data_IF_944712493582
#
_entry.id   IF_944712493582
#
_cell.length_a   1.000
_cell.length_b   1.000
_cell.length_c   1.000
_cell.angle_alpha   90.00
_cell.angle_beta   90.00
_cell.angle_gamma   90.00
#
_symmetry.space_group_name_H-M   'P 1'
#
loop_
_entity.id
_entity.type
_entity.pdbx_description
1 polymer ?
#
# COMPACT_ATOMS: atom_id res chain seq x y z
N UNK A 1 -19.06 8.57 9.79
CA UNK A 1 -17.86 8.53 10.24
C UNK A 1 -16.62 9.64 9.45
N UNK A 2 -16.22 10.56 10.06
CA UNK A 2 -15.25 11.69 9.25
C UNK A 2 -14.81 11.07 8.43
N UNK A 3 -14.62 11.89 7.61
CA UNK A 3 -14.15 11.28 5.99
C UNK A 3 -14.95 10.24 5.27
N UNK A 4 -16.04 9.88 5.11
CA UNK A 4 -17.23 9.29 4.62
C UNK A 4 -18.65 9.74 4.73
N UNK A 5 -18.73 10.64 6.01
CA UNK A 5 -19.89 11.01 6.51
C UNK A 5 -20.19 12.10 7.16
N UNK A 6 -20.18 13.12 7.35
CA UNK A 6 -20.32 13.93 8.28
C UNK A 6 -21.50 14.12 8.87
N UNK A 7 -22.04 13.52 8.89
CA UNK A 7 -23.47 13.52 9.52
C UNK A 7 -24.00 12.23 10.82
N UNK A 8 -24.03 12.47 11.47
CA UNK A 8 -24.36 11.25 12.87
C UNK A 8 -25.70 10.22 11.90
N UNK A 9 -25.04 9.02 12.10
CA UNK A 9 -26.21 8.05 11.73
C UNK A 9 -27.81 7.92 12.90
N UNK A 10 -28.48 7.52 12.76
CA UNK A 10 -29.96 6.66 13.51
C UNK A 10 -29.34 6.57 14.64
N UNK A 11 -29.78 6.71 15.66
CA UNK A 11 -29.60 6.13 16.68
C UNK A 11 -30.56 4.61 16.90
N UNK A 12 -29.57 3.72 16.72
CA UNK A 12 -29.86 2.22 17.19
C UNK A 12 -29.53 1.59 18.60
N UNK A 13 -29.99 0.63 18.59
CA UNK A 13 -29.39 -0.11 19.51
C UNK A 13 -28.20 -1.04 19.52
N UNK A 14 -27.96 -1.22 18.18
CA UNK A 14 -27.19 -2.26 17.76
C UNK A 14 -25.48 -1.64 18.50
N UNK A 15 -24.75 -2.45 18.58
CA UNK A 15 -23.61 -2.54 19.58
C UNK A 15 -22.57 -2.36 18.66
N UNK A 16 -22.80 -3.07 17.34
CA UNK A 16 -21.58 -3.04 16.10
C UNK A 16 -22.13 -2.40 14.89
N UNK A 17 -21.39 -1.57 13.90
CA UNK A 17 -21.65 -1.27 12.91
C UNK A 17 -20.26 -2.04 11.71
N UNK A 18 -20.48 -1.95 10.65
CA UNK A 18 -19.46 -2.17 9.63
C UNK A 18 -19.40 -1.21 8.68
N UNK A 19 -18.38 -1.26 7.97
CA UNK A 19 -17.60 -0.29 7.09
C UNK A 19 -17.02 -1.29 6.32
N UNK A 20 -17.25 -1.13 4.83
CA UNK A 20 -16.58 -1.52 3.84
C UNK A 20 -16.20 -1.08 2.75
N UNK A 21 -15.42 -1.47 1.86
CA UNK A 21 -14.74 -0.69 0.95
C UNK A 21 -14.26 0.47 1.30
N UNK A 22 -13.37 1.04 2.05
CA UNK A 22 -13.01 2.55 2.86
C UNK A 22 -11.98 2.69 1.68
N UNK A 23 -11.54 3.81 0.84
CA UNK A 23 -10.27 3.94 0.45
C UNK A 23 -9.22 4.30 1.67
N UNK A 24 -7.77 4.15 0.89
CA UNK A 24 -7.14 4.84 2.17
C UNK A 24 -7.01 6.04 2.42
N UNK A 25 -6.90 6.19 4.00
CA UNK A 25 -6.97 7.53 4.45
C UNK A 25 -7.21 7.75 5.79
N UNK A 26 -7.19 8.70 6.22
CA UNK A 26 -7.31 8.90 7.75
C UNK A 26 -8.89 9.06 8.40
N UNK A 27 -9.30 8.66 9.14
CA UNK A 27 -10.53 8.35 9.31
C UNK A 27 -11.13 8.32 10.93
N UNK A 28 -12.48 9.00 11.21
CA UNK A 28 -12.22 9.68 12.86
C UNK A 28 -14.02 9.01 12.83
N UNK A 29 -14.25 7.44 14.04
CA UNK A 29 -14.93 7.03 14.33
C UNK A 29 -15.16 8.17 15.54
N UNK A 30 -16.67 8.76 15.82
CA UNK A 30 -17.38 9.12 16.54
C UNK A 30 -18.37 7.97 17.44
N UNK A 31 -18.55 8.12 18.40
CA UNK A 31 -19.92 7.85 18.98
C UNK A 31 -20.39 8.06 20.43
N UNK A 32 -21.74 8.49 20.21
CA UNK A 32 -22.35 8.69 21.10
C UNK A 32 -23.53 8.20 22.07
N UNK A 33 -23.71 8.39 22.96
CA UNK A 33 -24.78 7.46 24.06
C UNK A 33 -25.94 8.66 24.06
N UNK A 34 -27.39 7.75 24.37
CA UNK A 34 -28.17 8.54 25.11
C UNK A 34 -29.06 7.51 25.66
N UNK A 35 -29.29 8.42 27.17
CA UNK A 35 -30.09 7.38 28.08
C UNK A 35 -31.66 7.08 27.91
N UNK A 36 -32.50 6.52 28.23
CA UNK A 36 -33.91 6.61 28.52
C UNK A 36 -34.92 7.90 28.48
N UNK A 37 -33.84 8.51 29.00
CA UNK A 37 -34.73 9.90 29.00
C UNK A 37 -34.82 10.86 28.20
N UNK A 38 -33.67 10.31 27.37
CA UNK A 38 -33.37 11.38 25.92
C UNK A 38 -31.98 12.17 26.15
N UNK A 39 -31.61 12.38 27.81
CA UNK A 39 -30.15 12.91 27.41
C UNK A 39 -28.89 12.26 26.92
N UNK A 40 -28.58 12.96 25.97
CA UNK A 40 -27.18 12.76 25.47
C UNK A 40 -26.27 12.89 25.79
N UNK A 41 -24.66 12.01 25.66
CA UNK A 41 -23.72 12.10 26.41
C UNK A 41 -22.93 13.12 25.59
N UNK A 42 -22.47 14.60 26.06
CA UNK A 42 -21.89 15.59 25.21
C UNK A 42 -20.93 15.28 24.86
N UNK A 43 -19.75 14.39 25.53
CA UNK A 43 -18.37 13.68 25.43
C UNK A 43 -18.36 12.55 24.28
N UNK A 44 -18.67 12.64 23.46
CA UNK A 44 -18.80 11.69 22.17
C UNK A 44 -17.19 10.85 22.13
N UNK A 45 -17.00 9.61 22.37
CA UNK A 45 -16.01 8.48 21.88
C UNK A 45 -15.60 8.78 21.00
N UNK A 46 -14.29 8.59 20.52
CA UNK A 46 -13.52 9.00 19.39
C UNK A 46 -12.28 8.56 18.91
N UNK A 47 -12.50 7.65 18.05
CA UNK A 47 -11.15 6.80 17.65
C UNK A 47 -10.99 6.90 16.45
N UNK A 48 -9.12 6.95 15.71
CA UNK A 48 -8.62 7.38 14.66
C UNK A 48 -7.91 5.83 14.08
N UNK A 49 -8.49 5.38 12.60
CA UNK A 49 -8.22 4.56 11.39
C UNK A 49 -7.39 5.34 10.84
N UNK A 50 -6.02 4.84 10.24
CA UNK A 50 -5.77 4.76 9.31
C UNK A 50 -5.21 4.04 8.30
N UNK A 51 -5.99 3.67 7.21
CA UNK A 51 -6.12 2.85 6.20
C UNK A 51 -5.02 3.10 5.13
N UNK A 52 -4.03 1.81 5.07
CA UNK A 52 -3.30 2.24 4.21
C UNK A 52 -3.59 0.96 2.83
N UNK A 53 -3.30 1.14 1.57
CA UNK A 53 -3.71 0.06 0.63
C UNK A 53 -1.78 -0.37 0.46
N UNK A 54 -1.33 -1.83 0.16
CA UNK A 54 0.19 -2.09 -0.11
C UNK A 54 -0.08 -2.84 -1.47
N UNK A 55 0.84 -2.60 -1.96
CA UNK A 55 1.26 -2.99 -3.05
C UNK A 55 2.59 -3.92 -3.58
N UNK A 56 2.77 -4.99 -4.26
CA UNK A 56 3.81 -5.91 -4.56
C UNK A 56 4.62 -5.59 -5.66
N UNK A 57 5.89 -5.32 -5.21
CA UNK A 57 7.38 -5.07 -5.99
C UNK A 57 7.81 -6.60 -6.32
N UNK A 58 8.00 -7.14 -7.54
CA UNK A 58 8.24 -8.43 -7.64
C UNK A 58 9.66 -8.07 -9.02
N UNK A 59 10.52 -8.64 -8.55
CA UNK A 59 12.02 -8.54 -9.05
C UNK A 59 12.56 -9.67 -9.66
N UNK A 60 13.15 -10.11 -10.95
CA UNK A 60 13.42 -11.33 -10.87
C UNK A 60 14.83 -10.99 -11.83
N UNK A 61 15.97 -11.50 -11.52
CA UNK A 61 16.94 -12.19 -12.61
C UNK A 61 17.28 -13.32 -12.38
N UNK A 62 17.95 -14.00 -13.54
CA UNK A 62 18.13 -15.31 -13.48
C UNK A 62 19.64 -15.24 -13.57
N UNK A 63 20.75 -13.78 -13.06
CA UNK A 63 21.80 -13.88 -12.78
C UNK A 63 22.12 -12.60 -12.06
N UNK A 64 22.51 -12.91 -11.01
CA UNK A 64 23.05 -11.76 -10.07
C UNK A 64 22.19 -12.07 -8.57
N UNK A 65 22.27 -11.41 -7.96
CA UNK A 65 21.47 -11.13 -6.52
C UNK A 65 20.36 -10.34 -6.97
N UNK A 66 19.33 -10.15 -6.53
CA UNK A 66 18.28 -8.97 -6.47
C UNK A 66 17.84 -8.55 -5.25
N UNK A 67 17.92 -7.33 -5.15
CA UNK A 67 17.34 -6.15 -4.20
C UNK A 67 16.04 -5.66 -4.07
N UNK A 68 15.22 -5.23 -3.24
CA UNK A 68 14.71 -4.04 -3.31
C UNK A 68 13.03 -4.88 -4.18
N UNK A 69 12.87 -6.36 -4.33
CA UNK A 69 11.65 -6.84 -3.99
C UNK A 69 10.42 -6.67 -2.68
N UNK A 70 9.63 -7.02 -2.77
CA UNK A 70 8.34 -6.78 -1.34
C UNK A 70 7.47 -6.42 -1.64
N UNK A 71 6.67 -6.43 -0.38
CA UNK A 71 5.50 -5.28 -0.01
C UNK A 71 5.92 -3.99 0.48
N UNK A 72 5.20 -2.99 -0.32
CA UNK A 72 5.06 -2.27 -0.19
C UNK A 72 4.10 -1.21 0.58
N UNK A 73 4.32 -0.28 1.02
CA UNK A 73 2.99 1.23 1.15
C UNK A 73 2.34 1.76 -0.47
N UNK A 74 1.48 1.55 -0.82
CA UNK A 74 0.78 2.60 -2.27
C UNK A 74 1.47 3.82 -1.84
N UNK A 75 1.58 4.17 -2.70
CA UNK A 75 2.23 5.38 -2.80
C UNK A 75 4.26 6.01 -2.60
N UNK A 76 4.19 4.37 -2.02
CA UNK A 76 6.09 4.83 -1.43
C UNK A 76 7.13 5.09 -2.66
N UNK A 77 8.28 5.33 -2.32
CA UNK A 77 8.83 4.90 -3.36
C UNK A 77 9.90 3.68 -3.12
N UNK A 78 10.10 2.72 -4.33
CA UNK A 78 10.83 1.57 -3.86
C UNK A 78 11.99 1.31 -4.51
N UNK A 79 12.91 1.14 -3.97
CA UNK A 79 14.57 1.51 -4.80
C UNK A 79 14.57 -0.23 -4.97
N UNK A 80 14.63 -0.45 -6.07
CA UNK A 80 15.40 -1.89 -6.44
C UNK A 80 16.69 -2.14 -7.10
N UNK A 81 16.88 -3.08 -7.84
CA UNK A 81 18.71 -3.45 -8.45
C UNK A 81 19.21 -5.39 -8.38
N UNK A 82 20.05 -5.11 -9.18
CA UNK A 82 20.91 -6.37 -9.15
C UNK A 82 22.23 -5.94 -8.96
N UNK A 83 23.05 -6.86 -8.46
CA UNK A 83 24.22 -7.15 -8.19
C UNK A 83 25.08 -8.28 -8.21
N UNK A 84 25.84 -9.08 -8.84
CA UNK A 84 26.99 -8.24 -9.96
C UNK A 84 26.08 -8.02 -11.03
N UNK A 85 26.89 -6.99 -11.86
CA UNK A 85 26.14 -6.34 -13.57
C UNK A 85 26.63 -7.26 -14.45
N UNK A 86 27.90 -8.39 -13.73
CA UNK A 86 28.34 -9.42 -14.81
C UNK A 86 28.59 -10.39 -13.55
N UNK A 87 28.05 -11.80 -14.48
CA UNK A 87 28.26 -12.70 -13.81
C UNK A 87 29.06 -13.64 -14.85
N UNK A 88 30.11 -14.40 -14.25
CA UNK A 88 31.02 -15.50 -14.88
C UNK A 88 30.94 -16.79 -14.64
N UNK A 89 30.24 -17.14 -15.39
CA UNK A 89 29.56 -19.07 -15.30
C UNK A 89 30.68 -20.15 -15.49
N UNK A 90 31.21 -19.91 -16.67
CA UNK A 90 32.62 -20.70 -16.84
C UNK A 90 33.30 -19.63 -18.32
N UNK A 91 34.89 -20.09 -17.63
CA UNK A 91 36.04 -19.43 -18.54
C UNK A 91 34.75 -19.16 -20.17
N UNK A 92 35.16 -17.46 -20.28
CA UNK A 92 34.50 -17.56 -21.96
C UNK A 92 32.86 -16.78 -22.03
N UNK A 93 32.76 -17.56 -20.94
CA UNK A 93 30.70 -17.17 -20.53
C UNK A 93 30.36 -16.68 -19.47
N UNK A 94 30.12 -14.81 -20.00
CA UNK A 94 30.07 -14.33 -18.95
C UNK A 94 28.23 -13.84 -19.46
N UNK A 95 27.25 -13.43 -18.25
CA UNK A 95 25.85 -12.75 -18.10
C UNK A 95 26.47 -11.38 -17.80
N UNK A 96 25.77 -10.07 -18.88
CA UNK A 96 25.66 -8.96 -18.58
C UNK A 96 24.63 -8.47 -18.36
N UNK A 97 24.22 -7.84 -17.17
CA UNK A 97 22.82 -7.40 -16.97
C UNK A 97 23.10 -6.11 -17.89
N UNK A 98 21.96 -5.79 -19.15
CA UNK A 98 21.55 -5.01 -20.13
C UNK A 98 20.52 -4.09 -19.77
N UNK A 99 19.67 -4.96 -19.11
CA UNK A 99 18.04 -3.66 -18.50
C UNK A 99 17.11 -4.53 -17.49
N UNK A 100 16.22 -3.77 -17.50
CA UNK A 100 15.01 -4.10 -16.82
C UNK A 100 14.01 -4.22 -17.94
N UNK A 101 13.14 -5.12 -18.02
CA UNK A 101 11.77 -4.79 -19.01
C UNK A 101 10.67 -4.85 -17.94
N UNK A 102 9.78 -4.51 -17.84
CA UNK A 102 8.30 -4.62 -17.24
C UNK A 102 6.82 -4.79 -18.30
N UNK A 103 6.15 -6.03 -17.89
CA UNK A 103 5.26 -6.49 -18.48
C UNK A 103 4.14 -5.72 -17.88
N UNK A 104 4.38 -4.73 -16.95
CA UNK A 104 3.01 -3.47 -16.29
C UNK A 104 3.25 -2.20 -16.96
N UNK A 105 2.53 -1.80 -17.54
CA UNK A 105 2.55 -0.27 -18.10
C UNK A 105 3.36 0.82 -16.94
N UNK A 106 2.64 0.60 -15.40
CA UNK A 106 3.33 1.06 -14.42
C UNK A 106 4.56 0.93 -13.72
N UNK A 107 4.87 -0.46 -14.32
CA UNK A 107 6.78 -1.02 -13.98
C UNK A 107 7.68 -0.07 -14.61
N UNK A 108 9.27 -0.46 -14.06
CA UNK A 108 10.34 0.16 -14.95
C UNK A 108 10.61 -0.80 -16.08
N UNK A 109 10.90 -0.22 -17.00
CA UNK A 109 12.04 -0.62 -18.09
C UNK A 109 12.85 0.59 -18.20
N UNK A 110 14.41 -0.24 -18.10
CA UNK A 110 15.64 0.99 -18.70
C UNK A 110 16.88 0.22 -18.20
N UNK A 111 18.00 0.71 -18.79
CA UNK A 111 19.04 0.19 -18.88
C UNK A 111 19.82 0.17 -17.27
N UNK A 112 19.33 1.30 -16.41
CA UNK A 112 20.06 1.55 -15.28
C UNK A 112 20.05 0.26 -13.74
N UNK A 113 20.46 -0.36 -13.39
CA UNK A 113 21.05 -1.73 -12.67
C UNK A 113 20.16 -1.43 -11.43
N UNK A 114 20.37 -0.44 -11.05
CA UNK A 114 19.45 0.37 -9.82
C UNK A 114 18.29 1.18 -10.49
N UNK A 115 17.04 1.33 -9.48
CA UNK A 115 15.90 2.18 -9.71
C UNK A 115 14.84 2.41 -8.87
N UNK A 116 14.30 3.82 -8.91
CA UNK A 116 13.14 3.41 -8.20
C UNK A 116 11.79 3.91 -8.97
N UNK A 117 10.72 3.24 -8.42
CA UNK A 117 9.84 2.69 -8.37
C UNK A 117 8.59 3.82 -7.60
N UNK A 118 7.66 4.07 -8.00
CA UNK A 118 6.21 4.57 -6.89
C UNK A 118 5.25 3.71 -7.39
N UNK A 119 4.87 2.69 -6.02
CA UNK A 119 4.06 1.89 -6.25
C UNK A 119 2.66 2.28 -6.05
N UNK A 120 1.88 1.83 -7.06
CA UNK A 120 0.63 2.26 -7.33
C UNK A 120 -0.38 1.22 -7.23
N UNK A 121 -1.48 1.58 -6.62
CA UNK A 121 -2.15 0.05 -6.86
C UNK A 121 -2.50 0.16 -8.19
N UNK A 122 -2.90 -1.77 -8.01
CA UNK A 122 -3.47 -1.96 -9.16
C UNK A 122 -4.93 -1.72 -8.60
N UNK A 123 -5.59 -1.06 -8.78
CA UNK A 123 -6.91 -0.93 -8.41
C UNK A 123 -7.49 -1.52 -9.76
N UNK A 124 -8.43 -2.34 -9.65
CA UNK A 124 -9.55 -3.09 -10.60
C UNK A 124 -10.33 -1.85 -10.96
#
# INVERSE_FOLDING_TARGET
MEGYSFEWSEWTRDTSSKFTDLPPGNYTLRVRSKDPAGNVDPTPAVSSINLHLFSTLTVVSDHGWIYGGGVYQDGALASFGVSPLVVTVNPGMRYVFEGWTSSNHKGYSGQASDADVKMIPDVT
#
